data_IF_760508140130
#
_entry.id   IF_760508140130
#
_cell.length_a   1.000
_cell.length_b   1.000
_cell.length_c   1.000
_cell.angle_alpha   90.00
_cell.angle_beta   90.00
_cell.angle_gamma   90.00
#
_symmetry.space_group_name_H-M   'P 1'
#
loop_
_entity.id
_entity.type
_entity.pdbx_description
1 polymer ?
#
# COMPACT_ATOMS: atom_id res chain seq x y z
N UNK A 1 20.86 -15.60 -22.41
CA UNK A 1 21.70 -14.98 -21.42
C UNK A 1 21.45 -14.84 -20.11
N UNK A 2 22.11 -15.03 -19.26
CA UNK A 2 21.97 -15.53 -17.48
C UNK A 2 21.24 -14.13 -17.29
N UNK A 3 19.71 -13.44 -16.90
CA UNK A 3 19.91 -12.17 -16.55
C UNK A 3 20.54 -12.44 -15.22
N UNK A 4 21.20 -11.27 -15.19
CA UNK A 4 22.04 -11.32 -14.03
C UNK A 4 21.54 -10.71 -12.41
N UNK A 5 20.49 -11.06 -12.10
CA UNK A 5 19.89 -10.54 -10.74
C UNK A 5 21.03 -9.28 -10.14
N UNK A 6 20.38 -7.94 -10.03
CA UNK A 6 21.73 -7.00 -9.49
C UNK A 6 21.63 -7.77 -7.69
N UNK A 7 22.98 -7.28 -7.51
CA UNK A 7 23.83 -7.65 -6.26
C UNK A 7 22.54 -7.18 -4.94
N UNK A 8 21.72 -6.04 -5.31
CA UNK A 8 21.04 -5.94 -4.21
C UNK A 8 19.71 -6.99 -3.80
N UNK A 9 19.36 -7.71 -4.76
CA UNK A 9 18.52 -9.07 -4.77
C UNK A 9 18.79 -9.87 -4.46
N UNK A 10 20.18 -10.53 -4.59
CA UNK A 10 20.87 -12.28 -4.10
C UNK A 10 19.76 -12.57 -3.07
N UNK A 11 20.06 -12.01 -1.89
CA UNK A 11 19.08 -12.55 -1.40
C UNK A 11 17.81 -12.78 -1.26
N UNK A 12 17.10 -12.26 -2.08
CA UNK A 12 15.60 -12.55 -2.31
C UNK A 12 15.85 -13.54 -3.26
N UNK A 13 16.28 -13.68 -4.05
CA UNK A 13 16.23 -14.55 -5.02
C UNK A 13 16.80 -15.81 -4.43
N UNK A 14 17.83 -16.16 -3.78
CA UNK A 14 18.21 -17.14 -2.64
C UNK A 14 16.60 -17.72 -1.92
N UNK A 15 15.65 -17.00 -1.67
CA UNK A 15 14.70 -17.21 -0.98
C UNK A 15 13.56 -17.71 -2.38
N UNK A 16 13.43 -17.14 -3.42
CA UNK A 16 12.32 -17.09 -4.30
C UNK A 16 12.69 -18.11 -5.54
N UNK A 17 14.06 -18.03 -5.53
CA UNK A 17 14.66 -18.53 -6.88
C UNK A 17 14.68 -17.50 -7.97
N UNK A 18 15.32 -18.15 -9.23
CA UNK A 18 15.31 -17.33 -10.62
C UNK A 18 13.77 -16.74 -10.71
N UNK A 19 13.08 -17.96 -11.08
CA UNK A 19 11.97 -17.00 -11.73
C UNK A 19 11.40 -16.29 -10.08
N UNK A 20 11.01 -16.16 -9.42
CA UNK A 20 10.29 -15.67 -8.15
C UNK A 20 11.07 -14.21 -8.47
N UNK A 21 12.42 -13.89 -8.28
CA UNK A 21 12.70 -12.55 -8.92
C UNK A 21 12.16 -12.53 -10.22
N UNK A 22 12.37 -12.93 -10.88
CA UNK A 22 12.51 -12.44 -12.13
C UNK A 22 10.45 -12.30 -12.37
N UNK A 23 9.58 -12.80 -11.93
CA UNK A 23 8.30 -12.34 -11.93
C UNK A 23 8.49 -10.94 -10.51
N UNK A 24 8.79 -10.86 -9.92
CA UNK A 24 8.44 -9.58 -9.15
C UNK A 24 9.11 -8.47 -9.87
N UNK A 25 10.36 -8.55 -10.51
CA UNK A 25 10.37 -7.30 -11.80
C UNK A 25 10.07 -7.31 -12.94
N UNK A 26 8.94 -8.29 -13.15
CA UNK A 26 7.83 -7.85 -13.95
C UNK A 26 6.64 -7.54 -13.22
N UNK A 27 6.79 -6.85 -12.22
CA UNK A 27 5.51 -6.62 -11.55
C UNK A 27 5.15 -5.54 -11.38
N UNK A 28 3.63 -4.95 -11.71
CA UNK A 28 3.22 -3.51 -11.43
C UNK A 28 2.80 -3.29 -10.57
N UNK A 29 2.76 -2.50 -9.01
CA UNK A 29 2.32 -2.77 -8.31
C UNK A 29 1.50 -1.23 -7.80
N UNK A 30 0.51 -1.15 -7.88
CA UNK A 30 -0.15 0.54 -7.56
C UNK A 30 -0.30 0.64 -5.60
N UNK A 31 0.20 1.80 -5.31
CA UNK A 31 0.12 1.85 -3.72
C UNK A 31 -0.79 3.46 -3.35
N UNK A 32 -1.62 3.41 -3.20
CA UNK A 32 -2.46 4.50 -2.49
C UNK A 32 -2.37 4.86 -1.19
N UNK A 33 -2.06 6.11 -0.72
CA UNK A 33 -1.49 6.54 0.71
C UNK A 33 0.02 5.96 0.79
N UNK A 34 1.07 7.20 1.07
CA UNK A 34 2.11 6.84 1.74
C UNK A 34 2.53 7.27 3.13
N UNK A 35 1.28 7.36 4.03
CA UNK A 35 1.53 7.62 5.26
C UNK A 35 1.68 6.30 5.98
N UNK A 36 1.70 6.03 7.16
CA UNK A 36 2.10 4.97 8.68
C UNK A 36 2.54 3.86 8.24
N UNK A 37 1.27 3.06 7.14
CA UNK A 37 1.08 1.68 6.41
C UNK A 37 1.86 1.61 5.02
N UNK A 38 1.23 2.68 4.11
CA UNK A 38 1.95 2.82 2.67
C UNK A 38 3.13 2.77 2.37
N UNK A 39 3.92 3.78 3.48
CA UNK A 39 5.20 3.95 3.33
C UNK A 39 6.13 2.86 2.85
N UNK A 40 5.91 2.18 4.41
CA UNK A 40 6.34 1.03 4.75
C UNK A 40 6.54 -0.25 3.57
N UNK A 41 4.93 -0.41 3.26
CA UNK A 41 5.02 -1.37 2.63
C UNK A 41 5.95 -0.78 0.93
N UNK A 42 5.86 0.07 0.29
CA UNK A 42 6.18 0.79 -1.23
C UNK A 42 8.00 0.69 -0.75
N UNK A 43 8.58 0.68 0.41
CA UNK A 43 10.00 0.48 0.89
C UNK A 43 10.17 -1.13 0.83
N UNK A 44 9.41 -2.13 1.12
CA UNK A 44 9.20 -3.07 0.88
C UNK A 44 9.33 -4.06 -0.03
N UNK A 45 8.23 -3.17 -1.00
CA UNK A 45 7.88 -3.74 -2.53
C UNK A 45 9.41 -3.66 -3.58
N UNK A 46 9.83 -2.67 -3.25
CA UNK A 46 11.02 -1.71 -3.90
C UNK A 46 12.37 -2.72 -3.40
N UNK A 47 12.74 -2.93 -2.22
CA UNK A 47 13.34 -4.04 -1.92
C UNK A 47 13.27 -6.15 -2.09
N UNK A 48 12.26 -5.64 -2.54
CA UNK A 48 11.93 -7.35 -2.88
C UNK A 48 12.05 -7.36 -4.51
N UNK A 49 12.35 -6.01 -5.20
CA UNK A 49 12.91 -6.24 -6.55
C UNK A 49 11.18 -5.77 -7.51
N UNK A 50 10.50 -5.18 -6.67
CA UNK A 50 9.38 -4.97 -8.02
C UNK A 50 9.77 -4.17 -9.05
N UNK A 51 9.51 -4.41 -10.22
CA UNK A 51 9.75 -3.61 -11.13
C UNK A 51 9.22 -2.28 -11.49
N UNK A 52 7.58 -2.18 -11.49
CA UNK A 52 7.21 -0.84 -11.46
C UNK A 52 6.46 -0.81 -10.63
N UNK A 53 6.67 0.71 -10.28
CA UNK A 53 5.53 1.44 -8.75
C UNK A 53 4.61 2.39 -9.31
N UNK A 54 3.59 2.78 -9.11
CA UNK A 54 2.44 3.55 -8.97
C UNK A 54 2.25 4.41 -7.43
N UNK A 55 3.07 5.61 -7.57
CA UNK A 55 2.76 5.99 -6.19
C UNK A 55 1.80 6.74 -6.03
N UNK A 56 0.48 6.85 -5.39
CA UNK A 56 -0.62 7.79 -5.21
C UNK A 56 -0.32 8.21 -3.41
N UNK A 57 -0.36 9.38 -3.12
CA UNK A 57 -0.41 10.51 -2.56
C UNK A 57 -0.14 11.71 -3.15
N UNK A 58 -1.19 12.74 -2.39
CA UNK A 58 -1.32 14.46 -2.57
C UNK A 58 -0.52 15.19 -1.40
N UNK A 59 -0.54 14.72 0.61
CA UNK A 59 -0.01 15.33 0.88
C UNK A 59 1.81 15.65 1.00
N UNK A 60 1.93 16.53 1.46
CA UNK A 60 3.74 16.61 2.19
C UNK A 60 3.79 15.98 3.13
N UNK A 61 5.01 15.73 3.93
CA UNK A 61 5.25 15.71 5.34
C UNK A 61 5.24 16.73 6.19
N UNK A 62 4.68 15.90 7.34
CA UNK A 62 4.01 17.03 8.43
C UNK A 62 5.33 16.43 9.67
N UNK A 63 5.49 17.54 10.66
CA UNK A 63 6.37 17.36 11.64
C UNK A 63 5.52 16.07 12.37
N UNK A 64 4.36 15.86 12.68
CA UNK A 64 3.56 14.87 13.30
C UNK A 64 3.67 13.36 13.23
N UNK A 65 4.25 13.38 11.50
CA UNK A 65 4.37 11.84 10.84
C UNK A 65 5.92 11.55 11.22
N UNK A 66 6.71 12.29 11.66
CA UNK A 66 7.69 11.52 12.48
C UNK A 66 7.76 10.21 13.30
N UNK A 67 6.70 10.17 13.87
CA UNK A 67 5.97 8.77 15.02
C UNK A 67 6.09 8.13 13.88
N UNK A 68 5.33 7.66 13.24
CA UNK A 68 4.61 6.40 12.23
C UNK A 68 5.28 6.43 10.56
N UNK A 69 5.61 7.52 9.98
CA UNK A 69 5.46 7.39 8.89
C UNK A 69 7.32 7.15 8.08
N UNK A 70 7.66 6.71 7.38
CA UNK A 70 9.04 6.18 6.90
C UNK A 70 9.65 7.46 5.77
N UNK A 71 8.83 8.20 5.21
CA UNK A 71 9.18 9.44 4.05
C UNK A 71 9.81 11.02 5.15
N UNK A 72 8.67 10.51 6.94
CA UNK A 72 8.81 11.78 7.28
C UNK A 72 10.42 11.40 8.42
N UNK A 73 11.31 12.86 8.21
CA UNK A 73 12.68 13.15 8.86
C UNK A 73 12.67 14.49 9.28
N UNK A 74 12.83 15.45 9.84
CA UNK A 74 13.26 16.62 10.24
C UNK A 74 13.71 17.22 8.96
N UNK A 75 14.68 16.87 8.14
CA UNK A 75 15.10 17.22 6.79
C UNK A 75 14.00 17.36 6.04
N UNK A 76 12.94 16.81 5.56
CA UNK A 76 12.35 16.14 5.21
C UNK A 76 10.50 16.81 5.24
N UNK A 77 10.75 17.73 5.85
CA UNK A 77 9.86 18.29 6.39
C UNK A 77 8.89 19.85 5.42
N UNK A 78 8.13 19.05 4.72
CA UNK A 78 7.59 20.28 3.70
C UNK A 78 7.39 19.48 2.36
N UNK A 79 8.21 18.63 2.03
CA UNK A 79 8.47 17.93 1.13
C UNK A 79 7.04 17.31 0.83
N UNK A 80 6.90 16.86 -0.72
CA UNK A 80 6.12 15.97 -1.18
C UNK A 80 6.43 14.27 -0.52
N UNK A 81 5.18 13.78 0.12
CA UNK A 81 5.71 12.28 0.32
C UNK A 81 6.01 11.18 -0.76
N UNK A 82 5.43 11.42 -1.23
CA UNK A 82 5.72 10.87 -2.93
C UNK A 82 6.80 11.14 -3.56
N UNK A 83 7.37 12.24 -4.01
CA UNK A 83 8.66 12.19 -3.93
C UNK A 83 9.81 11.77 -3.39
N UNK A 84 9.97 12.11 -1.85
CA UNK A 84 10.41 11.41 -0.98
C UNK A 84 10.75 10.23 -1.44
N UNK A 85 9.80 9.28 -1.55
CA UNK A 85 9.55 7.97 -1.85
C UNK A 85 10.37 7.59 -2.87
N UNK A 86 9.77 8.52 -4.01
CA UNK A 86 10.66 7.92 -5.52
C UNK A 86 12.06 7.90 -4.93
N UNK A 87 12.88 9.09 -4.69
CA UNK A 87 13.77 9.34 -4.71
C UNK A 87 14.17 8.34 -3.75
N UNK A 88 13.89 7.41 -2.62
CA UNK A 88 14.37 6.63 -1.67
C UNK A 88 14.19 5.67 -2.60
N UNK A 89 13.12 5.17 -3.54
CA UNK A 89 13.08 3.86 -4.43
C UNK A 89 14.21 4.38 -5.39
N UNK A 90 14.63 5.13 -5.54
CA UNK A 90 15.85 5.00 -7.05
C UNK A 90 17.06 4.72 -6.55
N UNK A 91 16.97 5.19 -4.84
CA UNK A 91 18.55 4.65 -3.90
C UNK A 91 18.54 3.39 -3.99
N UNK A 92 17.38 2.53 -3.77
CA UNK A 92 17.31 0.94 -3.85
C UNK A 92 17.83 0.19 -4.93
N UNK A 93 16.65 1.08 -5.82
CA UNK A 93 16.44 -0.19 -7.31
C UNK A 93 16.07 0.97 -8.48
N UNK A 94 17.42 1.35 -8.94
CA UNK A 94 17.43 2.61 -10.67
C UNK A 94 16.64 1.97 -11.39
N UNK A 95 16.60 0.78 -11.33
CA UNK A 95 15.93 0.06 -12.59
C UNK A 95 14.10 -0.37 -12.40
N UNK A 96 13.70 0.10 -11.15
CA UNK A 96 12.38 0.49 -10.39
C UNK A 96 12.13 1.60 -11.14
N UNK A 97 11.03 1.07 -12.19
CA UNK A 97 10.00 2.62 -12.67
C UNK A 97 8.69 3.13 -12.18
N UNK A 98 9.16 4.11 -11.55
CA UNK A 98 8.40 4.82 -10.48
C UNK A 98 7.64 6.12 -10.70
N UNK A 99 6.08 5.66 -11.19
CA UNK A 99 4.97 6.97 -11.66
C UNK A 99 4.71 6.99 -10.10
N UNK A 100 4.72 8.50 -9.87
CA UNK A 100 3.36 9.20 -8.96
C UNK A 100 2.16 9.95 -9.47
N UNK A 101 1.33 10.01 -8.65
CA UNK A 101 0.05 10.27 -8.80
C UNK A 101 -0.33 11.11 -7.80
N UNK A 102 -0.55 12.93 -7.28
CA UNK A 102 -0.59 13.47 -6.73
C UNK A 102 -2.02 14.21 -6.48
N UNK A 103 -3.06 13.27 -6.87
CA UNK A 103 -4.56 13.86 -7.55
C UNK A 103 -4.97 12.83 -6.49
N UNK A 104 -6.29 14.17 -5.46
CA UNK A 104 -6.92 12.90 -4.93
C UNK A 104 -7.67 12.29 -5.62
N UNK A 105 -8.19 10.97 -4.47
CA UNK A 105 -9.07 9.91 -4.85
C UNK A 105 -10.35 10.14 -4.45
N UNK A 106 -11.14 10.17 -5.46
CA UNK A 106 -12.49 10.06 -5.77
C UNK A 106 -13.24 9.00 -6.20
N UNK A 107 -14.73 8.83 -6.16
CA UNK A 107 -15.59 7.76 -6.90
C UNK A 107 -15.59 8.19 -8.37
N UNK A 108 -15.38 9.18 -8.61
CA UNK A 108 -15.46 9.96 -10.03
C UNK A 108 -14.23 9.94 -10.58
N UNK A 109 -13.00 9.87 -9.84
CA UNK A 109 -11.84 9.53 -10.90
C UNK A 109 -11.00 8.37 -10.77
N UNK A 110 -11.68 7.30 -9.68
CA UNK A 110 -10.42 6.47 -9.79
C UNK A 110 -10.41 5.47 -10.77
N UNK A 111 -11.24 5.70 -11.57
CA UNK A 111 -10.63 5.01 -13.29
C UNK A 111 -10.32 5.59 -13.61
N UNK A 112 -9.71 6.65 -14.05
CA UNK A 112 -8.43 7.37 -14.63
C UNK A 112 -7.41 7.11 -13.68
N UNK A 113 -7.61 7.15 -12.44
CA UNK A 113 -5.87 6.99 -11.68
C UNK A 113 -5.61 5.42 -11.71
N UNK A 114 -5.96 4.77 -11.58
CA UNK A 114 -5.46 2.97 -11.24
C UNK A 114 -5.66 2.96 -12.27
N UNK A 115 -4.01 2.20 -12.92
CA UNK A 115 -3.72 1.90 -14.29
C UNK A 115 -4.23 0.80 -14.36
N UNK A 116 -5.15 0.20 -15.67
CA UNK A 116 -5.31 -0.69 -15.90
C UNK A 116 -4.57 -2.44 -16.20
N UNK A 117 -3.33 -2.06 -15.99
CA UNK A 117 -2.00 -2.87 -16.08
C UNK A 117 -1.49 -3.19 -14.91
N UNK A 118 -1.91 -2.63 -13.80
CA UNK A 118 -1.50 -3.17 -12.64
C UNK A 118 -1.69 -4.95 -12.32
N UNK A 119 -0.90 -5.47 -11.94
CA UNK A 119 -1.22 -6.97 -11.31
C UNK A 119 -1.68 -6.83 -9.52
N UNK A 120 -1.20 -6.04 -8.99
CA UNK A 120 -1.62 -5.79 -7.84
C UNK A 120 -1.99 -4.34 -7.15
N UNK A 121 -2.91 -4.00 -6.35
CA UNK A 121 -3.68 -2.82 -5.71
C UNK A 121 -3.31 -2.94 -3.90
N UNK A 122 -2.50 -1.63 -3.67
CA UNK A 122 -2.68 -1.73 -2.10
C UNK A 122 -3.02 -0.33 -1.51
N UNK A 123 -4.43 -0.62 -1.10
CA UNK A 123 -5.11 0.21 -0.73
C UNK A 123 -4.43 0.74 0.80
N UNK A 124 -3.87 1.65 1.31
CA UNK A 124 -3.09 2.60 2.34
C UNK A 124 -3.92 3.61 3.01
N UNK A 125 -4.93 3.60 2.23
CA UNK A 125 -5.58 5.28 2.28
C UNK A 125 -6.21 5.41 3.66
N UNK A 126 -6.39 6.49 4.78
CA UNK A 126 -7.05 6.66 5.95
C UNK A 126 -8.49 7.11 5.64
N UNK A 127 -8.55 7.74 4.64
CA UNK A 127 -10.34 8.36 4.17
C UNK A 127 -11.04 7.13 3.88
N UNK A 128 -11.80 6.50 4.89
CA UNK A 128 -12.98 5.94 4.25
C UNK A 128 -14.00 6.21 2.71
N UNK A 129 -14.07 7.31 2.56
CA UNK A 129 -14.93 7.28 1.51
C UNK A 129 -13.79 7.25 -0.01
N UNK A 130 -12.48 7.41 0.32
CA UNK A 130 -11.61 6.93 -0.72
C UNK A 130 -11.49 5.80 -0.69
N UNK A 131 -11.18 5.08 0.35
CA UNK A 131 -10.83 3.78 0.56
C UNK A 131 -11.81 3.02 -0.13
N UNK A 132 -13.27 2.99 0.06
CA UNK A 132 -14.23 2.74 -0.17
C UNK A 132 -14.31 2.48 -1.78
N UNK A 133 -13.90 3.70 -2.44
CA UNK A 133 -13.99 3.95 -3.77
C UNK A 133 -13.04 2.95 -4.63
N UNK A 134 -11.76 2.95 -4.00
CA UNK A 134 -10.63 2.25 -4.75
C UNK A 134 -10.88 0.78 -4.14
N UNK A 135 -11.47 0.48 -3.67
CA UNK A 135 -11.46 -0.90 -3.09
C UNK A 135 -12.48 -1.53 -4.09
N UNK A 136 -13.61 -0.89 -3.90
CA UNK A 136 -15.16 -1.22 -5.00
C UNK A 136 -14.97 -1.26 -6.40
N UNK A 137 -13.75 0.12 -7.10
CA UNK A 137 -13.65 -0.47 -7.97
C UNK A 137 -12.23 -1.30 -8.18
N UNK A 138 -11.61 -1.39 -8.00
CA UNK A 138 -11.12 -2.78 -7.94
C UNK A 138 -11.46 -4.10 -8.14
N UNK A 139 -12.15 -4.46 -6.99
CA UNK A 139 -13.00 -5.99 -7.31
C UNK A 139 -14.25 -5.78 -8.43
N UNK A 140 -14.83 -4.54 -8.73
CA UNK A 140 -15.50 -4.71 -10.10
C UNK A 140 -14.75 -4.54 -11.19
N UNK A 141 -13.93 -4.46 -11.33
CA UNK A 141 -13.21 -4.43 -12.42
C UNK A 141 -11.92 -5.99 -11.96
N UNK A 142 -12.17 -6.92 -11.49
CA UNK A 142 -11.54 -8.30 -11.13
C UNK A 142 -9.71 -8.23 -10.58
N UNK A 143 -9.73 -6.84 -10.57
CA UNK A 143 -8.21 -6.60 -10.08
C UNK A 143 -7.91 -7.07 -8.63
N UNK A 144 -6.70 -7.65 -8.13
CA UNK A 144 -6.61 -8.34 -7.36
C UNK A 144 -5.83 -6.68 -6.22
N UNK A 145 -6.63 -6.93 -4.83
CA UNK A 145 -6.72 -5.78 -3.91
C UNK A 145 -6.32 -6.05 -2.64
N UNK A 146 -5.22 -5.48 -1.89
CA UNK A 146 -5.28 -5.65 -0.34
C UNK A 146 -5.76 -4.37 0.06
N UNK A 147 -6.05 -4.18 1.29
CA UNK A 147 -6.51 -2.93 2.26
C UNK A 147 -5.87 -3.37 3.47
N UNK A 148 -5.09 -2.43 3.53
CA UNK A 148 -5.08 -2.07 5.32
C UNK A 148 -5.95 -1.49 5.87
N UNK A 149 -6.24 -1.61 7.16
CA UNK A 149 -7.47 -1.30 8.27
C UNK A 149 -6.58 -0.54 9.44
N UNK A 150 -7.35 0.20 10.42
CA UNK A 150 -6.85 0.72 11.30
C UNK A 150 -5.40 0.43 12.15
N UNK A 151 -4.51 1.22 12.32
CA UNK A 151 -3.04 0.85 12.81
C UNK A 151 -2.81 1.72 13.50
N UNK A 152 -3.63 2.67 14.23
CA UNK A 152 -3.98 3.69 15.65
C UNK A 152 -4.23 3.37 16.63
N UNK A 153 -3.94 3.15 17.59
CA UNK A 153 -3.67 3.27 19.13
C UNK A 153 -3.93 1.87 19.39
N UNK A 154 -3.04 1.09 19.04
CA UNK A 154 -2.64 -0.29 19.10
C UNK A 154 -1.02 -0.34 19.72
N UNK A 155 -0.49 -1.32 20.04
CA UNK A 155 1.18 -1.35 20.50
C UNK A 155 1.71 -2.87 20.51
N UNK A 156 0.75 -3.83 20.29
CA UNK A 156 1.35 -5.14 20.14
C UNK A 156 1.26 -5.67 18.59
N UNK A 157 2.19 -5.68 18.22
CA UNK A 157 2.42 -6.22 16.13
C UNK A 157 2.25 -7.46 15.92
N UNK A 158 2.28 -8.49 16.97
CA UNK A 158 1.97 -9.75 16.94
C UNK A 158 0.40 -10.15 17.10
N UNK A 159 -0.20 -9.27 16.76
CA UNK A 159 -1.69 -8.87 16.63
C UNK A 159 -1.81 -8.75 15.04
N UNK A 160 -1.03 -8.27 14.03
CA UNK A 160 -1.65 -8.12 13.13
C UNK A 160 -2.12 -9.65 12.58
N UNK A 161 -2.70 -9.59 11.39
CA UNK A 161 -4.16 -10.32 11.12
C UNK A 161 -4.22 -10.05 8.95
N UNK A 162 -4.44 -11.14 8.86
CA UNK A 162 -4.23 -11.08 7.47
C UNK A 162 -5.47 -12.08 7.23
N UNK A 163 -6.52 -11.67 6.55
CA UNK A 163 -7.94 -12.35 6.20
C UNK A 163 -8.45 -11.43 5.27
N UNK A 164 -10.13 -12.38 4.84
CA UNK A 164 -10.75 -11.82 3.96
C UNK A 164 -11.64 -10.79 4.92
N UNK A 165 -11.62 -9.61 3.99
CA UNK A 165 -13.00 -7.90 4.48
C UNK A 165 -13.87 -8.45 5.31
N UNK A 166 -14.65 -9.97 5.36
CA UNK A 166 -15.82 -10.44 5.51
C UNK A 166 -15.31 -10.99 7.26
N UNK A 167 -14.23 -11.53 7.60
CA UNK A 167 -13.56 -12.34 8.52
C UNK A 167 -12.94 -11.90 9.74
N UNK A 168 -12.81 -10.36 9.05
CA UNK A 168 -12.10 -9.25 10.04
C UNK A 168 -12.89 -8.93 11.24
N UNK A 169 -12.68 -9.04 12.44
CA UNK A 169 -12.61 -8.62 13.50
C UNK A 169 -12.56 -7.69 15.01
N UNK A 170 -12.57 -7.11 15.38
CA UNK A 170 -12.14 -5.93 16.22
C UNK A 170 -12.43 -4.62 15.94
N UNK A 171 -11.88 -4.69 14.78
CA UNK A 171 -11.44 -3.39 14.15
C UNK A 171 -12.60 -2.54 13.98
N UNK A 172 -12.37 -1.30 14.17
CA UNK A 172 -14.03 -0.39 14.32
C UNK A 172 -13.76 0.37 12.20
N UNK A 173 -12.50 0.62 12.17
CA UNK A 173 -12.46 0.63 10.14
C UNK A 173 -12.99 -0.03 9.31
N UNK A 174 -12.78 -1.57 10.05
CA UNK A 174 -13.12 -2.81 8.55
C UNK A 174 -14.31 -3.29 8.75
N UNK A 175 -15.07 -2.53 10.02
CA UNK A 175 -16.32 -2.92 10.28
C UNK A 175 -16.94 -1.95 9.43
N UNK A 176 -16.97 -0.34 9.41
CA UNK A 176 -17.69 0.29 8.62
C UNK A 176 -17.01 -0.19 7.01
N UNK A 177 -15.83 -0.12 6.62
CA UNK A 177 -15.46 -0.46 5.66
C UNK A 177 -16.26 -1.89 5.02
N UNK A 178 -16.65 -2.97 5.90
CA UNK A 178 -17.29 -4.03 5.46
C UNK A 178 -19.11 -3.48 4.96
N UNK A 179 -19.35 -2.66 5.77
CA UNK A 179 -20.76 -1.82 5.72
C UNK A 179 -20.87 -1.13 3.92
N UNK A 180 -19.89 -0.31 3.89
CA UNK A 180 -19.90 0.50 2.43
C UNK A 180 -20.06 -0.75 1.36
N UNK A 181 -18.62 -1.24 1.74
CA UNK A 181 -18.16 -2.77 0.56
C UNK A 181 -19.93 -3.90 0.23
N UNK A 182 -20.74 -3.86 1.66
CA UNK A 182 -22.18 -4.60 1.44
C UNK A 182 -23.07 -3.98 0.69
N UNK A 183 -22.81 -2.51 0.74
CA UNK A 183 -24.17 -1.27 -0.12
C UNK A 183 -23.59 -1.38 -1.59
N UNK A 184 -21.76 -1.53 -1.68
CA UNK A 184 -21.48 -1.60 -3.00
C UNK A 184 -21.86 -3.23 -3.84
N UNK A 185 -22.63 -4.36 -3.33
CA UNK A 185 -22.31 -5.32 -3.46
C UNK A 185 -21.71 -6.48 -3.06
N UNK A 186 -20.42 -6.00 -2.62
CA UNK A 186 -19.09 -7.25 -2.20
C UNK A 186 -19.19 -7.15 -0.96
N UNK A 187 -19.08 -8.33 -0.76
CA UNK A 187 -19.21 -9.29 0.32
C UNK A 187 -17.93 -9.99 1.20
N UNK A 188 -17.26 -10.62 0.49
CA UNK A 188 -15.97 -11.03 0.26
C UNK A 188 -14.94 -10.71 -0.96
N UNK A 189 -14.04 -11.30 -1.01
CA UNK A 189 -12.63 -10.88 -2.20
C UNK A 189 -12.02 -9.83 -1.97
N UNK A 190 -11.98 -9.19 -0.68
CA UNK A 190 -10.92 -8.24 -0.01
C UNK A 190 -9.95 -8.51 0.73
N UNK A 191 -8.51 -8.60 0.62
CA UNK A 191 -7.34 -9.54 1.29
C UNK A 191 -7.57 -7.82 2.20
N UNK A 192 -7.18 -8.10 3.39
CA UNK A 192 -7.59 -7.20 4.88
C UNK A 192 -6.84 -7.53 5.54
N UNK A 193 -5.78 -6.47 5.58
CA UNK A 193 -4.65 -6.62 6.89
C UNK A 193 -5.37 -5.31 7.89
N UNK A 194 -5.59 -6.35 9.20
CA UNK A 194 -6.09 -5.81 10.18
C UNK A 194 -5.42 -5.71 11.26
N UNK A 195 -5.41 -5.47 12.80
CA UNK A 195 -5.37 -6.09 14.17
C UNK A 195 -6.47 -6.80 15.07
N UNK A 196 -6.72 -8.20 15.51
CA UNK A 196 -7.34 -7.88 16.84
C UNK A 196 -6.98 -7.70 18.22
N UNK A 197 -6.56 -6.48 17.95
CA UNK A 197 -6.09 -5.76 18.91
C UNK A 197 -7.24 -4.85 19.60
N UNK A 198 -7.77 -4.25 20.84
CA UNK A 198 -8.60 -3.26 20.87
C UNK A 198 -8.57 -1.89 21.31
N UNK A 199 -8.28 -1.37 20.28
CA UNK A 199 -7.84 -0.12 20.23
C UNK A 199 -8.07 0.71 21.50
N UNK A 200 -6.83 1.74 21.74
CA UNK A 200 -6.64 2.07 23.26
C UNK A 200 -7.69 3.25 23.23
N UNK A 201 -7.97 4.19 23.67
CA UNK A 201 -8.26 5.76 24.04
C UNK A 201 -7.50 6.58 24.11
N UNK A 202 -7.23 7.64 23.34
CA UNK A 202 -6.13 8.79 23.73
C UNK A 202 -6.13 9.29 24.76
N UNK A 203 -5.03 9.21 25.67
CA UNK A 203 -4.81 9.92 26.96
C UNK A 203 -5.30 11.19 27.39
#
# INVERSE_FOLDING_TARGET
>A
MKNITPPQFERTQILLGDEGIAQLAGKHVFVAGLGGVGSYCTEALARAGIGRLTLMDHDVVAISNINRQLPALLSTVGLSKAEVMKARINDINPDCQVTLIRTFLGRENVHELVPSDVDFVVDCIDSMNCKVALVSYCVQQGMKVASSMGAGNKLDPTRIRIADISATSICPLAREMRKHLRDAGIKTGVLTVYTDEHPRPPL
#
